data_IF_122610465365
#
_entry.id   IF_122610465365
#
_cell.length_a   1.000
_cell.length_b   1.000
_cell.length_c   1.000
_cell.angle_alpha   90.00
_cell.angle_beta   90.00
_cell.angle_gamma   90.00
#
_symmetry.space_group_name_H-M   'P 1'
#
loop_
_entity.id
_entity.type
_entity.pdbx_description
1 polymer ?
#
# COMPACT_ATOMS: atom_id res chain seq x y z
N UNK A 1 23.55 -38.70 16.74
CA UNK A 1 22.47 -37.94 16.23
C UNK A 1 21.57 -37.66 16.38
N UNK A 2 20.90 -36.64 17.19
CA UNK A 2 18.97 -36.78 17.33
C UNK A 2 18.23 -36.26 16.12
N UNK A 3 17.41 -37.16 16.03
CA UNK A 3 16.31 -37.03 14.55
C UNK A 3 15.96 -35.67 14.49
N UNK A 4 16.35 -34.91 15.41
CA UNK A 4 15.44 -33.55 15.20
C UNK A 4 16.57 -31.96 14.94
N UNK A 5 18.09 -32.43 14.81
CA UNK A 5 19.09 -31.66 14.39
C UNK A 5 19.42 -31.35 12.73
N UNK A 6 18.99 -32.30 11.97
CA UNK A 6 18.97 -31.83 10.60
C UNK A 6 17.87 -30.67 9.92
N UNK A 7 16.81 -30.85 10.49
CA UNK A 7 15.50 -29.99 10.77
C UNK A 7 15.82 -28.50 11.05
N UNK A 8 16.10 -28.94 12.34
CA UNK A 8 16.59 -27.81 12.99
C UNK A 8 17.57 -26.75 11.98
N UNK A 9 18.81 -27.47 12.09
CA UNK A 9 20.21 -26.58 11.27
C UNK A 9 19.20 -26.23 9.92
N UNK A 10 18.59 -27.07 8.48
CA UNK A 10 17.76 -26.77 7.68
C UNK A 10 16.75 -25.34 8.23
N UNK A 11 15.93 -25.34 8.94
CA UNK A 11 14.94 -24.18 9.17
C UNK A 11 16.02 -23.14 9.61
N UNK A 12 17.19 -23.12 10.33
CA UNK A 12 17.79 -21.93 10.52
C UNK A 12 18.67 -21.23 9.47
N UNK A 13 19.13 -22.38 8.83
CA UNK A 13 20.04 -21.89 7.63
C UNK A 13 18.64 -21.00 6.30
N UNK A 14 17.68 -21.63 6.06
CA UNK A 14 16.86 -20.92 5.61
C UNK A 14 16.24 -19.33 6.26
N UNK A 15 16.10 -19.52 7.77
CA UNK A 15 15.91 -18.29 8.29
C UNK A 15 17.27 -17.03 8.12
N UNK A 16 18.47 -17.62 8.05
CA UNK A 16 19.42 -16.49 7.79
C UNK A 16 19.63 -16.11 6.41
N UNK A 17 19.23 -16.94 5.53
CA UNK A 17 18.98 -16.74 3.88
C UNK A 17 18.31 -15.90 3.53
N UNK A 18 16.88 -16.14 4.06
CA UNK A 18 15.69 -14.72 4.32
C UNK A 18 16.28 -13.47 4.56
N UNK A 19 16.54 -13.73 5.97
CA UNK A 19 16.82 -11.99 6.67
C UNK A 19 17.86 -11.60 6.06
N UNK A 20 19.45 -12.55 5.56
CA UNK A 20 20.15 -12.08 5.14
C UNK A 20 20.14 -11.47 3.96
N UNK A 21 19.29 -11.84 2.79
CA UNK A 21 18.36 -11.41 1.74
C UNK A 21 18.04 -10.17 1.96
N UNK A 22 17.22 -10.22 2.69
CA UNK A 22 16.27 -8.49 3.09
C UNK A 22 17.22 -7.66 3.74
N UNK A 23 18.38 -7.64 4.56
CA UNK A 23 19.49 -7.08 4.76
C UNK A 23 20.19 -6.86 3.48
N UNK A 24 20.34 -7.42 2.40
CA UNK A 24 21.39 -7.10 1.02
C UNK A 24 20.44 -6.39 0.23
N UNK A 25 19.05 -5.73 0.69
CA UNK A 25 18.52 -5.18 -0.34
C UNK A 25 18.64 -3.70 0.56
N UNK A 26 18.10 -2.56 -0.56
CA UNK A 26 18.16 -1.18 -0.39
C UNK A 26 16.35 -1.05 -0.31
N UNK A 27 15.67 -1.49 0.88
CA UNK A 27 13.95 -1.59 0.82
C UNK A 27 13.89 0.23 1.30
N UNK A 28 12.91 0.97 0.22
CA UNK A 28 12.19 2.42 1.01
C UNK A 28 11.28 2.16 1.88
N UNK A 29 11.16 1.23 2.38
CA UNK A 29 10.21 0.95 3.73
C UNK A 29 10.64 -0.39 4.69
N UNK A 30 11.78 -1.05 4.66
CA UNK A 30 12.53 -2.20 5.52
C UNK A 30 12.91 -1.14 6.81
N UNK A 31 12.43 -1.88 7.55
CA UNK A 31 12.90 -1.50 9.21
C UNK A 31 13.86 -2.87 9.72
N UNK A 32 14.96 -2.40 9.98
CA UNK A 32 16.34 -3.47 9.81
C UNK A 32 16.46 -4.02 11.03
N UNK A 33 15.65 -3.48 12.13
CA UNK A 33 15.52 -3.64 13.52
C UNK A 33 14.73 -4.66 13.61
N UNK A 34 13.71 -4.48 13.00
CA UNK A 34 12.72 -5.33 13.29
C UNK A 34 13.32 -7.15 12.42
N UNK A 35 14.15 -6.89 11.23
CA UNK A 35 14.59 -8.29 10.63
C UNK A 35 16.02 -8.36 11.56
N UNK A 36 16.57 -7.62 12.10
CA UNK A 36 17.84 -8.19 13.21
C UNK A 36 17.09 -8.77 13.67
N UNK A 37 16.02 -8.36 15.07
CA UNK A 37 15.12 -8.88 16.16
C UNK A 37 14.64 -10.61 15.75
N UNK A 38 14.16 -10.70 14.22
CA UNK A 38 13.55 -11.70 14.02
C UNK A 38 14.78 -12.87 13.76
N UNK A 39 15.94 -12.35 13.36
CA UNK A 39 17.37 -13.60 13.61
C UNK A 39 17.34 -13.81 14.87
N UNK A 40 17.53 -12.54 15.67
CA UNK A 40 17.52 -13.27 17.17
C UNK A 40 17.08 -13.39 17.89
N UNK A 41 15.35 -13.65 17.52
CA UNK A 41 14.39 -14.83 17.62
C UNK A 41 14.17 -15.95 17.74
N UNK A 42 14.89 -16.12 16.48
CA UNK A 42 14.88 -17.39 15.63
C UNK A 42 16.12 -18.47 16.61
N UNK A 43 17.43 -17.45 16.89
CA UNK A 43 18.29 -17.96 17.84
C UNK A 43 18.17 -18.44 18.95
N UNK A 44 17.11 -17.64 19.32
CA UNK A 44 16.81 -17.69 20.70
C UNK A 44 16.41 -18.73 21.42
N UNK A 45 14.44 -18.70 20.24
CA UNK A 45 13.97 -19.82 20.68
C UNK A 45 14.23 -21.27 20.10
N UNK A 46 15.07 -21.28 18.96
CA UNK A 46 15.29 -22.32 18.49
C UNK A 46 16.27 -23.59 18.70
N UNK A 47 17.25 -22.63 18.76
CA UNK A 47 19.14 -22.90 19.09
C UNK A 47 19.14 -22.75 20.75
N UNK A 48 18.71 -21.60 21.20
CA UNK A 48 18.88 -21.40 22.99
C UNK A 48 17.64 -22.49 23.66
N UNK A 49 16.88 -22.71 23.32
CA UNK A 49 15.74 -23.05 23.85
C UNK A 49 14.48 -23.86 23.00
N UNK A 50 15.08 -25.35 22.56
CA UNK A 50 14.96 -26.13 21.10
C UNK A 50 13.70 -26.94 22.02
N UNK A 51 13.20 -27.16 23.49
CA UNK A 51 12.37 -28.06 23.63
C UNK A 51 11.09 -27.35 24.17
N UNK A 52 11.17 -26.08 23.90
CA UNK A 52 9.92 -25.61 24.56
C UNK A 52 9.15 -25.13 23.01
N UNK A 53 7.75 -25.76 23.09
CA UNK A 53 6.67 -26.25 22.23
C UNK A 53 5.93 -25.16 22.12
N UNK A 54 4.85 -25.09 20.73
CA UNK A 54 3.90 -23.90 21.30
C UNK A 54 3.06 -24.40 21.91
N UNK A 55 2.75 -25.42 22.75
CA UNK A 55 1.45 -26.38 23.64
C UNK A 55 1.91 -25.47 24.86
N UNK A 56 3.66 -25.12 25.34
CA UNK A 56 4.44 -24.43 26.12
C UNK A 56 3.45 -23.17 27.02
N UNK A 57 2.25 -22.53 26.13
CA UNK A 57 1.80 -21.31 26.86
C UNK A 57 0.60 -21.80 27.48
N UNK A 58 0.77 -21.83 28.58
CA UNK A 58 -0.81 -22.34 30.23
C UNK A 58 -1.46 -21.32 30.00
N UNK A 59 -1.42 -20.26 29.45
CA UNK A 59 -2.49 -19.22 29.67
C UNK A 59 -3.90 -19.72 28.40
N UNK A 60 -4.91 -19.88 28.78
CA UNK A 60 -6.07 -20.07 27.80
C UNK A 60 -6.15 -18.68 27.45
N UNK A 61 -6.32 -17.56 27.85
CA UNK A 61 -6.53 -16.03 27.06
C UNK A 61 -5.56 -15.76 26.33
N UNK A 62 -3.95 -15.97 26.63
CA UNK A 62 -3.04 -15.76 25.96
C UNK A 62 -2.42 -16.82 24.79
N UNK A 63 -2.98 -17.96 24.51
CA UNK A 63 -3.33 -19.06 23.89
C UNK A 63 -4.28 -18.27 22.72
N UNK A 64 -5.70 -17.72 23.03
CA UNK A 64 -6.67 -17.54 22.13
C UNK A 64 -6.05 -16.08 20.95
N UNK A 65 -5.68 -15.53 21.87
CA UNK A 65 -4.78 -14.12 21.94
C UNK A 65 -4.26 -14.51 20.53
N UNK A 66 -3.34 -15.56 20.69
CA UNK A 66 -2.27 -15.59 20.08
C UNK A 66 -2.87 -16.22 18.59
N UNK A 67 -3.77 -16.85 18.70
CA UNK A 67 -4.45 -17.88 17.52
C UNK A 67 -5.15 -16.82 16.93
N UNK A 68 -6.12 -15.87 17.28
CA UNK A 68 -7.08 -14.54 16.85
C UNK A 68 -5.40 -13.81 15.73
N UNK A 69 -4.76 -13.43 16.67
CA UNK A 69 -3.96 -12.41 16.33
C UNK A 69 -2.54 -12.71 15.08
N UNK A 70 -2.06 -14.26 15.08
CA UNK A 70 -1.08 -14.53 14.31
C UNK A 70 -1.41 -15.59 13.15
N UNK A 71 -2.85 -15.99 13.45
CA UNK A 71 -3.50 -17.33 12.55
C UNK A 71 -4.63 -16.55 11.53
N UNK A 72 -5.74 -16.16 12.71
CA UNK A 72 -7.30 -15.82 12.11
C UNK A 72 -6.94 -14.02 11.23
N UNK A 73 -6.97 -13.48 11.64
CA UNK A 73 -7.06 -12.27 11.26
C UNK A 73 -5.55 -11.99 9.87
N UNK A 74 -4.31 -12.14 9.81
CA UNK A 74 -4.06 -13.31 8.80
C UNK A 74 -4.50 -13.77 7.49
N UNK A 75 -4.91 -14.88 8.04
CA UNK A 75 -5.74 -15.65 7.12
C UNK A 75 -6.90 -14.98 6.72
N UNK A 76 -7.81 -14.10 7.53
CA UNK A 76 -9.37 -13.21 7.05
C UNK A 76 -8.59 -12.06 6.03
N UNK A 77 -7.65 -11.66 6.52
CA UNK A 77 -6.88 -10.36 5.38
C UNK A 77 -6.60 -10.98 4.07
N UNK A 78 -6.03 -11.58 4.06
CA UNK A 78 -5.80 -12.33 3.00
C UNK A 78 -6.59 -13.23 2.09
N UNK A 79 -7.98 -13.70 2.64
CA UNK A 79 -8.91 -13.93 2.22
C UNK A 79 -9.81 -13.23 1.22
N UNK A 80 -10.11 -11.78 1.92
CA UNK A 80 -10.88 -10.93 2.67
C UNK A 80 -10.37 -9.30 2.58
N UNK A 81 -9.25 -8.92 1.61
CA UNK A 81 -8.26 -8.08 1.74
C UNK A 81 -9.51 -6.25 2.28
N UNK A 82 -10.15 -6.43 1.37
CA UNK A 82 -10.71 -5.15 1.79
C UNK A 82 -11.89 -4.72 3.42
N UNK A 83 -11.52 -6.20 4.17
CA UNK A 83 -12.37 -5.57 5.71
C UNK A 83 -11.35 -5.79 6.58
N UNK A 84 -10.50 -6.54 6.32
CA UNK A 84 -9.25 -6.55 7.31
C UNK A 84 -7.86 -5.95 6.91
N UNK A 85 -7.40 -4.90 8.09
CA UNK A 85 -6.64 -3.76 7.74
C UNK A 85 -5.20 -4.34 6.78
N UNK A 86 -4.66 -4.16 6.22
CA UNK A 86 -3.43 -4.91 5.49
C UNK A 86 -1.80 -5.15 7.00
N UNK A 87 -1.67 -4.23 7.47
CA UNK A 87 -1.21 -3.94 8.71
C UNK A 87 -1.19 -5.33 9.58
N UNK A 88 -2.57 -5.26 9.88
CA UNK A 88 -2.85 -6.44 10.96
C UNK A 88 -3.24 -7.70 10.17
N UNK A 89 -3.49 -7.79 8.91
CA UNK A 89 -3.11 -9.08 8.09
C UNK A 89 -1.24 -9.60 7.96
N UNK A 90 -0.86 -8.72 8.41
CA UNK A 90 0.56 -9.08 8.14
C UNK A 90 0.95 -9.13 6.15
N UNK A 91 0.32 -7.85 5.40
CA UNK A 91 0.52 -8.31 4.19
C UNK A 91 1.29 -6.94 3.49
N UNK A 92 2.09 -6.33 4.40
CA UNK A 92 3.02 -5.36 4.33
C UNK A 92 4.49 -5.63 3.36
N UNK A 93 4.99 -6.94 3.42
CA UNK A 93 5.81 -7.63 2.72
C UNK A 93 5.45 -7.99 1.53
N UNK A 94 3.65 -8.19 1.27
CA UNK A 94 3.72 -9.20 0.04
C UNK A 94 3.54 -8.59 -1.31
N UNK A 95 4.21 -7.17 -1.40
CA UNK A 95 3.63 -6.37 -2.86
C UNK A 95 2.32 -6.03 -2.99
N UNK A 96 1.46 -6.38 -2.23
CA UNK A 96 0.21 -6.64 -2.69
C UNK A 96 -1.09 -5.54 -1.39
N UNK A 97 -1.35 -4.55 -1.75
CA UNK A 97 -1.90 -3.74 -0.81
C UNK A 97 -2.78 -2.55 -1.60
N UNK A 98 -3.94 -2.25 -1.24
CA UNK A 98 -5.12 -1.26 -1.48
C UNK A 98 -4.06 0.00 -1.79
N UNK A 99 -4.81 0.81 -3.29
CA UNK A 99 -4.12 2.27 -2.89
C UNK A 99 -4.68 2.80 -3.95
N UNK A 100 -4.69 4.18 -4.03
CA UNK A 100 -5.11 4.97 -4.38
C UNK A 100 -4.45 5.91 -5.10
N UNK A 101 -4.79 6.73 -6.24
CA UNK A 101 -4.43 7.55 -7.06
C UNK A 101 -5.56 8.97 -7.09
N UNK A 102 -4.67 10.32 -6.54
CA UNK A 102 -5.51 11.03 -6.32
C UNK A 102 -5.28 12.61 -7.64
N UNK A 103 -6.09 12.72 -8.08
CA UNK A 103 -5.78 13.76 -9.39
C UNK A 103 -6.45 15.05 -9.25
N UNK A 104 -5.72 16.04 -8.89
CA UNK A 104 -6.07 17.58 -8.75
C UNK A 104 -6.02 17.75 -10.47
N UNK A 105 -6.87 18.23 -10.62
CA UNK A 105 -7.51 18.98 -11.98
C UNK A 105 -6.84 21.00 -12.15
N UNK A 106 -6.16 21.31 -13.04
CA UNK A 106 -6.03 22.82 -12.88
C UNK A 106 -5.42 23.42 -11.36
N UNK A 107 -4.44 22.50 -10.37
CA UNK A 107 -4.42 23.27 -9.49
C UNK A 107 -5.19 23.11 -8.26
N UNK A 108 -6.16 22.76 -8.32
CA UNK A 108 -7.51 22.38 -7.83
C UNK A 108 -7.12 21.74 -6.19
N UNK A 109 -6.00 21.46 -6.11
CA UNK A 109 -5.41 20.55 -4.83
C UNK A 109 -5.17 21.54 -3.47
N UNK A 110 -5.10 23.34 -4.35
CA UNK A 110 -4.44 23.82 -3.14
C UNK A 110 -5.99 24.44 -2.27
N UNK A 111 -7.27 23.91 -2.46
CA UNK A 111 -8.50 23.67 -1.97
C UNK A 111 -8.32 23.24 -0.93
N UNK A 112 -7.41 22.29 -0.80
CA UNK A 112 -7.26 21.73 0.55
C UNK A 112 -6.56 22.21 1.89
N UNK A 113 -5.85 24.07 0.98
CA UNK A 113 -6.05 24.90 2.55
C UNK A 113 -6.50 25.25 3.11
N UNK A 114 -7.93 24.85 3.10
CA UNK A 114 -9.01 25.04 3.87
C UNK A 114 -9.03 24.46 4.98
N UNK A 115 -8.33 22.96 4.74
CA UNK A 115 -8.26 21.83 6.21
C UNK A 115 -7.09 22.28 6.83
N UNK A 116 -7.14 21.98 8.39
CA UNK A 116 -6.21 22.03 9.21
C UNK A 116 -5.45 20.22 8.47
N UNK A 117 -4.44 20.65 8.26
CA UNK A 117 -3.40 19.50 7.79
C UNK A 117 -2.02 19.19 8.67
N UNK A 118 -1.75 18.13 8.69
CA UNK A 118 -0.55 17.78 9.17
C UNK A 118 0.61 18.21 9.10
N UNK A 119 0.68 18.31 7.57
CA UNK A 119 1.77 19.27 6.63
C UNK A 119 1.14 19.22 5.33
N UNK A 120 1.88 20.59 4.35
CA UNK A 120 1.14 20.25 3.11
C UNK A 120 1.33 19.01 1.98
N UNK A 121 0.79 19.42 0.68
CA UNK A 121 1.45 18.40 -0.25
C UNK A 121 2.79 18.23 -0.34
N UNK A 122 3.36 16.91 -0.49
CA UNK A 122 4.34 16.42 -0.82
C UNK A 122 4.97 17.54 -1.67
N UNK A 123 4.61 17.49 -2.70
CA UNK A 123 5.23 18.67 -3.70
C UNK A 123 4.99 19.78 -2.97
N UNK A 124 4.00 20.55 -2.56
CA UNK A 124 4.17 21.99 -1.95
C UNK A 124 5.01 21.68 -1.01
N UNK A 125 5.70 20.83 -0.29
CA UNK A 125 6.83 20.87 0.70
C UNK A 125 8.47 20.84 -0.14
N UNK A 126 8.29 19.88 -1.30
CA UNK A 126 9.92 20.15 -1.76
C UNK A 126 10.24 21.18 -2.89
N UNK A 127 9.03 22.15 -3.25
CA UNK A 127 9.12 23.41 -3.79
C UNK A 127 9.38 24.61 -3.18
N UNK A 128 9.72 24.40 -2.03
CA UNK A 128 10.22 25.16 -0.91
C UNK A 128 11.57 24.96 -1.06
N UNK A 129 12.65 23.63 -1.40
CA UNK A 129 14.10 23.76 -1.64
C UNK A 129 14.52 23.17 -3.19
N UNK A 130 12.87 23.17 -4.34
CA UNK A 130 13.50 22.76 -5.52
C UNK A 130 12.46 23.63 -6.67
N UNK A 131 13.06 23.90 -7.44
CA UNK A 131 12.20 24.50 -8.78
C UNK A 131 11.26 23.46 -9.05
N UNK A 132 9.96 24.15 -9.40
CA UNK A 132 8.78 23.50 -9.30
C UNK A 132 8.69 22.63 -10.46
N UNK A 133 9.80 22.57 -11.42
CA UNK A 133 9.53 21.27 -12.14
C UNK A 133 10.36 20.24 -11.33
N UNK A 134 11.34 20.11 -10.78
CA UNK A 134 11.99 19.38 -9.99
C UNK A 134 11.03 18.81 -9.06
N UNK A 135 10.59 19.69 -7.84
CA UNK A 135 9.69 18.87 -7.22
C UNK A 135 8.89 17.91 -7.64
N UNK A 136 7.75 18.78 -8.71
CA UNK A 136 7.32 17.28 -9.72
C UNK A 136 7.58 15.98 -9.92
N UNK A 137 8.90 16.26 -10.83
CA UNK A 137 9.88 14.92 -11.30
C UNK A 137 10.22 14.39 -9.59
N UNK A 138 10.78 14.81 -8.48
CA UNK A 138 11.01 14.12 -7.36
C UNK A 138 9.81 13.55 -6.89
N UNK A 139 8.33 13.91 -7.07
CA UNK A 139 7.15 13.41 -6.09
C UNK A 139 6.90 12.32 -7.48
N UNK A 140 7.26 12.68 -9.00
CA UNK A 140 6.66 11.12 -10.15
C UNK A 140 7.43 10.06 -9.69
N UNK A 141 8.42 9.98 -8.65
CA UNK A 141 8.85 8.84 -8.45
C UNK A 141 7.81 7.93 -8.14
N UNK A 142 7.20 8.41 -7.06
CA UNK A 142 6.01 7.45 -6.36
C UNK A 142 4.75 6.99 -7.70
N UNK A 143 4.39 7.66 -8.03
CA UNK A 143 4.24 7.33 -9.95
C UNK A 143 4.53 5.93 -10.55
N UNK A 144 5.88 6.12 -10.68
CA UNK A 144 7.03 5.28 -11.69
C UNK A 144 6.74 3.94 -10.55
N UNK A 145 7.15 3.94 -8.91
CA UNK A 145 7.18 2.77 -8.40
C UNK A 145 6.14 2.00 -8.58
N UNK A 146 4.89 3.00 -8.50
CA UNK A 146 4.07 2.08 -8.30
C UNK A 146 3.51 1.64 -9.79
N UNK A 147 3.77 2.33 -11.03
CA UNK A 147 3.26 1.40 -12.23
C UNK A 147 4.42 0.27 -12.52
N UNK A 148 5.92 0.13 -11.63
CA UNK A 148 6.59 -1.12 -11.93
C UNK A 148 6.64 -2.25 -11.55
N UNK A 149 4.72 -1.84 -10.62
CA UNK A 149 4.71 -3.43 -10.09
C UNK A 149 3.31 -3.84 -10.52
N UNK A 150 3.09 -5.18 -10.71
CA UNK A 150 2.00 -5.91 -11.32
C UNK A 150 1.06 -5.32 -11.07
N UNK A 151 0.11 -4.30 -10.01
CA UNK A 151 -0.70 -4.02 -9.63
C UNK A 151 -1.28 -2.42 -10.27
N UNK A 152 -0.07 -1.53 -10.17
CA UNK A 152 0.27 -0.70 -10.50
C UNK A 152 0.20 -0.26 -12.18
N UNK A 153 -0.06 -1.35 -12.80
CA UNK A 153 -0.01 -1.52 -14.23
C UNK A 153 -1.65 -1.27 -14.81
N UNK A 154 -2.64 -1.41 -13.88
CA UNK A 154 -3.53 -1.02 -13.85
C UNK A 154 -4.27 0.77 -14.24
N UNK A 155 -3.29 1.41 -13.53
CA UNK A 155 -3.36 3.01 -13.52
C UNK A 155 -3.25 3.24 -15.52
N UNK A 156 -2.45 2.42 -16.33
CA UNK A 156 -2.72 3.15 -17.68
C UNK A 156 -3.86 2.33 -18.28
N UNK A 157 -4.76 1.60 -17.79
CA UNK A 157 -6.19 1.11 -18.08
C UNK A 157 -7.64 2.54 -17.61
N UNK A 158 -6.93 2.91 -16.46
CA UNK A 158 -7.69 3.90 -15.56
C UNK A 158 -8.08 5.08 -15.68
N UNK A 159 -6.33 5.85 -15.81
CA UNK A 159 -6.23 7.10 -16.06
C UNK A 159 -7.09 7.47 -17.47
N UNK A 160 -6.82 6.91 -18.23
CA UNK A 160 -7.91 7.67 -19.32
C UNK A 160 -9.29 8.12 -19.24
N UNK A 161 -9.90 6.83 -18.38
CA UNK A 161 -11.30 6.99 -17.85
C UNK A 161 -11.32 7.82 -16.92
N UNK A 162 -10.39 8.17 -15.88
CA UNK A 162 -10.46 8.92 -14.77
C UNK A 162 -10.28 10.77 -14.98
N UNK A 163 -9.44 10.79 -15.88
CA UNK A 163 -9.13 12.04 -16.74
C UNK A 163 -10.39 12.80 -17.52
N UNK A 164 -11.38 11.47 -18.44
CA UNK A 164 -12.14 11.81 -18.87
C UNK A 164 -11.60 12.30 -20.69
N UNK A 165 -10.44 11.37 -20.91
CA UNK A 165 -9.71 12.05 -21.95
C UNK A 165 -9.00 13.23 -22.08
N UNK A 166 -9.07 14.16 -20.94
CA UNK A 166 -8.45 15.27 -20.67
C UNK A 166 -6.79 15.26 -20.23
N UNK A 167 -5.75 16.26 -20.88
CA UNK A 167 -4.40 15.39 -20.63
C UNK A 167 -3.96 15.69 -19.16
N UNK A 168 -3.70 14.74 -19.17
CA UNK A 168 -2.84 14.45 -17.73
C UNK A 168 -2.17 15.34 -16.86
N UNK A 169 -1.43 16.42 -17.76
CA UNK A 169 -0.78 17.62 -17.64
C UNK A 169 -1.90 18.29 -16.67
N UNK A 170 -2.79 18.46 -17.28
CA UNK A 170 -3.97 19.71 -16.52
C UNK A 170 -4.33 19.08 -15.15
N UNK A 171 -3.37 17.42 -14.67
CA UNK A 171 -4.05 16.86 -13.34
C UNK A 171 -2.05 17.09 -12.57
N UNK A 172 -2.42 17.39 -11.25
CA UNK A 172 -1.75 17.10 -10.29
C UNK A 172 -1.44 15.48 -9.73
N UNK A 173 -1.22 14.04 -9.83
CA UNK A 173 -1.47 13.17 -9.26
C UNK A 173 -0.54 13.60 -7.96
N UNK A 174 -1.21 13.01 -6.55
CA UNK A 174 -0.93 12.43 -5.59
C UNK A 174 -1.41 11.47 -5.46
N UNK A 175 -0.36 9.73 -4.51
CA UNK A 175 -0.22 8.79 -4.28
C UNK A 175 -1.31 8.67 -3.01
N UNK A 176 -2.13 8.39 -2.92
CA UNK A 176 -3.36 8.60 -1.93
C UNK A 176 -2.09 8.47 -0.28
N UNK A 177 -1.34 7.60 0.11
CA UNK A 177 -0.71 7.86 1.24
C UNK A 177 -0.34 8.99 1.11
N UNK A 178 0.10 10.01 0.24
CA UNK A 178 0.67 11.21 0.69
C UNK A 178 -0.33 12.25 1.00
N UNK A 179 -1.46 11.94 0.50
CA UNK A 179 -2.94 12.30 0.88
C UNK A 179 -3.36 12.46 2.39
N UNK A 180 -2.73 11.25 2.60
CA UNK A 180 -3.85 10.74 4.17
C UNK A 180 -2.67 10.91 4.85
N UNK A 181 -0.89 10.93 4.96
CA UNK A 181 -0.17 11.79 5.88
C UNK A 181 -0.24 13.49 5.68
N UNK A 182 -1.25 13.66 4.56
CA UNK A 182 -0.97 15.47 4.72
C UNK A 182 -2.28 15.44 5.39
N UNK A 183 -3.61 14.95 4.92
CA UNK A 183 -4.59 15.49 5.75
C UNK A 183 -4.99 14.55 7.24
N UNK A 184 -4.42 13.47 7.53
CA UNK A 184 -5.23 12.60 8.29
C UNK A 184 -4.11 12.93 9.53
N UNK A 185 -2.54 12.75 8.93
CA UNK A 185 -1.25 12.88 9.84
C UNK A 185 -1.28 11.64 9.95
N UNK A 186 -0.99 10.60 9.49
CA UNK A 186 -0.53 9.74 9.49
C UNK A 186 -0.94 8.43 8.48
N UNK A 187 0.34 7.52 7.92
CA UNK A 187 -0.09 6.95 6.90
C UNK A 187 1.34 5.54 6.94
N UNK A 188 0.85 4.30 6.35
CA UNK A 188 1.34 3.31 6.20
C UNK A 188 1.39 2.10 5.65
N UNK A 189 1.15 2.59 4.16
CA UNK A 189 0.58 1.95 2.87
C UNK A 189 -0.36 1.34 3.16
N UNK A 190 -1.44 2.30 4.15
CA UNK A 190 -3.15 1.52 3.99
C UNK A 190 -3.94 1.84 3.05
N UNK A 191 -3.94 1.94 1.80
CA UNK A 191 -4.92 2.30 0.73
C UNK A 191 -6.44 3.05 1.66
N UNK A 192 -7.10 2.13 2.07
CA UNK A 192 -8.55 1.94 2.92
C UNK A 192 -8.55 3.84 3.47
N UNK A 193 -7.11 4.40 3.94
CA UNK A 193 -7.56 5.47 4.61
C UNK A 193 -7.37 6.55 3.68
N UNK A 194 -7.28 6.26 2.12
CA UNK A 194 -7.05 7.48 1.28
C UNK A 194 -8.48 6.99 0.09
N UNK A 195 -9.27 6.31 0.51
CA UNK A 195 -10.44 6.15 0.01
C UNK A 195 -11.56 6.87 -0.12
N UNK A 196 -12.82 6.84 -0.60
CA UNK A 196 -13.80 7.07 -0.71
C UNK A 196 -14.56 8.00 0.82
N UNK A 197 -14.18 7.03 1.99
CA UNK A 197 -13.80 7.88 3.00
C UNK A 197 -13.84 9.08 3.71
N UNK A 198 -11.88 8.72 3.09
CA UNK A 198 -11.56 10.30 3.09
C UNK A 198 -11.60 11.26 1.94
N UNK A 199 -11.80 11.21 0.99
CA UNK A 199 -12.94 12.06 -0.40
C UNK A 199 -14.37 12.42 0.09
N UNK A 200 -14.76 12.04 0.64
CA UNK A 200 -15.75 12.26 1.17
C UNK A 200 -15.40 13.91 2.43
N UNK A 201 -14.94 13.29 3.00
CA UNK A 201 -14.85 14.33 4.29
C UNK A 201 -13.75 15.48 3.87
N UNK A 202 -12.83 14.86 2.92
CA UNK A 202 -12.19 16.14 2.20
C UNK A 202 -13.63 17.15 1.43
N UNK A 203 -14.37 16.54 0.96
CA UNK A 203 -15.50 16.98 0.01
C UNK A 203 -16.68 17.97 0.84
N UNK A 204 -16.77 17.31 2.21
CA UNK A 204 -17.67 18.31 2.80
C UNK A 204 -16.99 19.68 3.11
N UNK A 205 -15.56 19.72 3.19
CA UNK A 205 -14.99 21.38 3.23
C UNK A 205 -14.36 21.91 2.43
N UNK A 206 -13.98 21.41 1.54
CA UNK A 206 -13.15 21.97 0.40
C UNK A 206 -14.21 22.20 -0.97
N UNK A 207 -15.14 21.50 -0.72
CA UNK A 207 -16.43 21.89 -1.95
C UNK A 207 -15.50 22.18 -3.41
N UNK A 208 -15.22 21.06 -3.63
CA UNK A 208 -14.82 20.52 -5.17
C UNK A 208 -15.72 20.78 -5.97
N UNK A 209 -15.85 21.18 -7.49
CA UNK A 209 -16.62 21.14 -8.14
C UNK A 209 -16.45 19.89 -8.88
N UNK A 210 -17.50 19.49 -10.28
CA UNK A 210 -16.92 17.89 -10.86
C UNK A 210 -16.28 18.13 -11.74
N UNK A 211 -15.25 17.03 -11.51
CA UNK A 211 -13.70 16.83 -12.49
C UNK A 211 -13.12 17.38 -11.85
N UNK A 212 -12.98 18.24 -10.51
CA UNK A 212 -11.73 18.97 -9.97
C UNK A 212 -10.70 17.51 -9.17
N UNK A 213 -11.25 17.16 -8.68
CA UNK A 213 -10.71 16.05 -7.55
C UNK A 213 -11.57 15.00 -8.15
N UNK A 214 -10.56 13.97 -8.82
CA UNK A 214 -11.13 12.30 -8.74
C UNK A 214 -10.03 11.19 -8.40
N UNK A 215 -10.46 10.22 -7.46
CA UNK A 215 -9.94 9.03 -6.82
C UNK A 215 -9.91 8.21 -7.92
N UNK A 216 -8.79 7.57 -8.20
CA UNK A 216 -8.82 6.21 -8.56
C UNK A 216 -8.45 5.25 -6.99
N UNK A 217 -9.10 3.68 -6.36
CA UNK A 217 -9.16 3.27 -6.00
C UNK A 217 -8.86 2.00 -5.88
N UNK A 218 -7.70 0.84 -6.01
CA UNK A 218 -7.61 -0.07 -6.23
C UNK A 218 -7.42 -1.07 -5.12
N UNK A 219 -8.12 -2.26 -4.84
CA UNK A 219 -8.28 -3.19 -3.64
C UNK A 219 -7.15 -3.94 -4.18
N UNK A 220 -6.44 -4.53 -2.82
CA UNK A 220 -5.81 -5.54 -3.10
C UNK A 220 -5.76 -6.62 -3.62
N UNK A 221 -5.58 -7.83 -4.11
CA UNK A 221 -5.49 -8.70 -4.09
C UNK A 221 -5.61 -9.81 -3.67
N UNK A 222 -6.95 -10.83 -3.06
CA UNK A 222 -7.29 -12.03 -2.35
C UNK A 222 -5.88 -12.88 -2.94
N UNK A 223 -5.64 -13.82 -1.93
CA UNK A 223 -5.27 -14.74 -2.04
C UNK A 223 -4.90 -16.07 -3.18
N UNK A 224 -6.64 -16.06 -3.20
CA UNK A 224 -6.91 -17.05 -4.08
C UNK A 224 -7.49 -16.74 -5.18
N UNK A 225 -7.76 -14.88 -5.93
CA UNK A 225 -8.54 -14.57 -6.68
C UNK A 225 -7.07 -14.16 -7.90
N UNK A 226 -7.90 -13.57 -9.07
CA UNK A 226 -7.16 -13.61 -10.19
C UNK A 226 -7.15 -12.65 -10.60
N UNK A 227 -7.69 -11.07 -9.90
CA UNK A 227 -8.35 -9.66 -10.22
C UNK A 227 -8.10 -8.82 -9.21
N UNK A 228 -7.81 -7.75 -9.95
CA UNK A 228 -8.01 -6.72 -8.71
C UNK A 228 -9.05 -5.69 -9.25
N UNK A 229 -9.99 -5.38 -8.15
CA UNK A 229 -11.29 -4.30 -7.74
C UNK A 229 -10.82 -3.02 -7.72
N UNK A 230 -11.30 -2.57 -8.59
CA UNK A 230 -11.10 -1.09 -8.81
C UNK A 230 -12.01 -0.07 -9.27
N UNK A 231 -11.88 0.88 -8.50
CA UNK A 231 -13.43 2.18 -8.50
C UNK A 231 -12.95 3.55 -8.83
N UNK A 232 -13.71 4.70 -9.51
CA UNK A 232 -13.14 5.99 -10.43
C UNK A 232 -14.24 6.46 -9.22
N UNK A 233 -13.65 7.39 -8.22
CA UNK A 233 -14.58 8.23 -7.81
C UNK A 233 -14.65 9.77 -7.77
N UNK A 234 -15.36 10.87 -8.31
CA UNK A 234 -15.38 12.10 -8.45
C UNK A 234 -15.67 12.41 -6.81
N UNK A 235 -15.05 13.52 -6.56
CA UNK A 235 -15.61 14.07 -5.24
C UNK A 235 -16.51 14.92 -5.35
N UNK A 236 -17.21 15.65 -6.08
CA UNK A 236 -18.80 16.17 -6.24
C UNK A 236 -20.28 15.17 -6.51
N UNK A 237 -19.77 14.59 -7.70
CA UNK A 237 -20.57 13.49 -8.52
C UNK A 237 -20.94 12.33 -8.01
N UNK A 238 -19.47 11.50 -7.13
CA UNK A 238 -19.42 10.24 -6.99
C UNK A 238 -18.36 9.07 -7.83
N UNK A 239 -19.35 8.20 -7.55
CA UNK A 239 -18.71 7.07 -8.61
C UNK A 239 -19.24 7.48 -9.64
N UNK A 240 -17.98 7.00 -10.77
CA UNK A 240 -17.92 7.23 -11.92
C UNK A 240 -17.80 6.09 -12.72
N UNK A 241 -17.33 5.05 -12.07
CA UNK A 241 -17.15 3.47 -12.73
C UNK A 241 -16.42 2.72 -11.66
N UNK A 242 -16.61 1.45 -11.75
CA UNK A 242 -16.26 0.20 -10.57
C UNK A 242 -16.13 -1.04 -12.18
N UNK A 243 -14.97 -1.37 -11.83
CA UNK A 243 -14.74 -3.01 -12.43
C UNK A 243 -13.69 -3.64 -11.65
N UNK A 244 -13.31 -4.88 -12.51
CA UNK A 244 -12.29 -5.83 -12.16
C UNK A 244 -11.31 -5.58 -13.62
N UNK A 245 -10.29 -6.06 -13.09
CA UNK A 245 -9.35 -6.22 -14.04
C UNK A 245 -8.28 -7.79 -13.66
N UNK A 246 -8.21 -8.48 -14.64
CA UNK A 246 -7.76 -9.82 -14.80
C UNK A 246 -5.55 -9.29 -14.45
N UNK A 247 -5.34 -10.21 -13.62
CA UNK A 247 -3.90 -10.17 -13.03
C UNK A 247 -3.09 -10.47 -14.43
N UNK A 248 -3.66 -11.63 -15.25
CA UNK A 248 -2.90 -11.90 -16.44
C UNK A 248 -2.91 -10.29 -17.64
N UNK A 249 -3.70 -10.00 -17.66
CA UNK A 249 -3.93 -8.70 -18.92
C UNK A 249 -2.93 -7.83 -18.16
N UNK A 250 -2.63 -7.08 -16.96
CA UNK A 250 -1.68 -6.94 -16.20
C UNK A 250 -0.78 -6.82 -16.69
N UNK A 251 -0.10 -8.26 -16.63
CA UNK A 251 1.12 -8.92 -16.63
C UNK A 251 1.61 -8.22 -18.06
N UNK A 252 0.78 -8.25 -18.92
CA UNK A 252 1.55 -8.33 -20.58
C UNK A 252 1.68 -7.04 -20.81
N UNK A 253 1.04 -5.51 -19.75
CA UNK A 253 1.09 -4.63 -20.19
C UNK A 253 2.64 -3.92 -19.20
N UNK A 254 2.92 -2.63 -20.43
CA UNK A 254 4.22 -2.48 -20.09
C UNK A 254 3.97 -1.17 -18.73
N UNK A 255 5.00 -0.94 -17.65
CA UNK A 255 4.76 0.08 -17.26
C UNK A 255 3.94 1.68 -17.60
N UNK A 256 4.39 1.75 -18.78
CA UNK A 256 4.02 2.96 -19.44
C UNK A 256 3.07 3.14 -20.26
N UNK A 257 2.51 1.91 -20.26
CA UNK A 257 1.40 1.54 -20.96
C UNK A 257 -0.11 2.50 -20.90
N UNK A 258 -0.14 3.32 -20.78
CA UNK A 258 -1.70 4.40 -20.75
C UNK A 258 -2.87 4.24 -21.68
N UNK A 259 -2.40 3.61 -23.02
CA UNK A 259 -3.13 3.53 -24.11
C UNK A 259 -2.88 4.61 -25.09
N UNK A 260 -2.79 4.59 -25.99
CA UNK A 260 -1.75 5.31 -26.82
C UNK A 260 -1.76 6.46 -27.15
N UNK A 261 -0.82 7.35 -27.30
CA UNK A 261 -0.23 8.52 -27.40
C UNK A 261 -0.63 8.53 -28.99
#
# INVERSE_FOLDING_TARGET
MRAGSSLLYLGMFWVLALHGFILSNLPIAAVFEWNVLSIYAAFFLFYGYPDVSLFAVGSVPLTVYLIVALLLLPLIGNLFPARVSFLVAMRYYAGNWAWNAWLFRNGSYRKLHVLKRAAPLLTEQQQRFLPAQQAVQAESGFLAFRTLHLQGRILGMLLPRATDGNPFQEYTYADGETVAGSVVGWNFGEGHLADERLLRAVQEHCHFEEGELRVICVEAQPILGSTLHWRIVDAKRGMLGEGHAELSELAKRKPWDYGET
#
